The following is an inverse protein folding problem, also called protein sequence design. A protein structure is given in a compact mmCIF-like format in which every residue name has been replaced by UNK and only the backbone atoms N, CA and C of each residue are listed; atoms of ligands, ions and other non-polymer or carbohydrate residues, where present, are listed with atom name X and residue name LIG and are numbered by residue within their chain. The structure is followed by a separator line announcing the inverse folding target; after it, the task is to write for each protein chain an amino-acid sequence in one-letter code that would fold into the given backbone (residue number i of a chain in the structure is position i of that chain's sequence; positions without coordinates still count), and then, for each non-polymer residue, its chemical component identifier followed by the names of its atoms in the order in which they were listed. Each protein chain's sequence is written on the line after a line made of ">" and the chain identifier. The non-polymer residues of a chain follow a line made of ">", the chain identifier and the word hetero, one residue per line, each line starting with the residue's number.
data_IF_772454812705
#
_entry.id   IF_772454812705
#
_cell.length_a   1.000
_cell.length_b   1.000
_cell.length_c   1.000
_cell.angle_alpha   90.00
_cell.angle_beta   90.00
_cell.angle_gamma   90.00
#
_symmetry.space_group_name_H-M   'P 1'
#
loop_
_entity.id
_entity.type
_entity.pdbx_description
1 polymer ?
#
# COMPACT_ATOMS: atom_id res chain seq x y z
N UNK A 1 -2.72 14.93 12.09
CA UNK A 1 -1.60 15.38 10.55
C UNK A 1 -1.61 14.17 9.71
N UNK A 2 -1.48 14.60 8.50
CA UNK A 2 -1.55 13.62 7.43
C UNK A 2 -0.11 13.28 7.56
N UNK A 3 -0.05 11.51 7.05
CA UNK A 3 1.23 11.19 6.65
C UNK A 3 1.06 10.29 5.57
N UNK A 4 2.10 10.31 4.31
CA UNK A 4 1.51 9.64 3.48
C UNK A 4 3.07 8.96 3.31
N UNK A 5 2.88 7.44 2.84
CA UNK A 5 3.74 6.51 2.31
C UNK A 5 3.73 5.73 1.14
N UNK A 6 4.84 5.95 0.30
CA UNK A 6 4.75 5.37 -0.75
C UNK A 6 5.54 4.17 -1.28
N UNK A 7 5.37 2.99 -1.73
CA UNK A 7 5.84 2.07 -1.66
C UNK A 7 5.81 1.52 -3.29
N UNK A 8 7.17 0.99 -4.14
CA UNK A 8 7.04 0.46 -5.27
C UNK A 8 6.85 -1.07 -4.64
N UNK A 9 5.54 -2.06 -5.39
CA UNK A 9 5.21 -3.00 -5.34
C UNK A 9 6.00 -3.32 -6.87
N UNK A 10 6.68 -4.38 -6.42
CA UNK A 10 6.95 -5.40 -7.85
C UNK A 10 6.62 -6.43 -8.17
N UNK A 11 5.89 -6.49 -8.90
CA UNK A 11 5.10 -7.38 -9.62
C UNK A 11 6.08 -8.90 -9.77
N UNK A 12 6.01 -9.77 -8.98
CA UNK A 12 6.48 -11.03 -9.02
C UNK A 12 6.35 -11.58 -10.14
N UNK A 13 6.66 -12.80 -10.87
CA UNK A 13 6.63 -14.17 -11.59
C UNK A 13 5.37 -14.89 -11.15
N UNK A 14 4.70 -14.89 -9.72
CA UNK A 14 3.53 -15.91 -9.09
C UNK A 14 3.22 -15.06 -7.96
N UNK A 15 2.10 -15.49 -7.78
CA UNK A 15 1.11 -15.00 -6.62
C UNK A 15 1.30 -13.38 -6.02
N UNK A 16 1.19 -12.54 -7.34
CA UNK A 16 1.16 -11.67 -7.01
C UNK A 16 -0.35 -10.86 -6.33
N UNK A 17 -1.45 -11.58 -6.27
CA UNK A 17 -2.44 -10.70 -5.69
C UNK A 17 -2.68 -10.95 -4.34
N UNK A 18 -1.93 -12.47 -3.85
CA UNK A 18 -1.86 -12.61 -2.52
C UNK A 18 -1.19 -11.95 -2.02
N UNK A 19 0.05 -11.89 -2.32
CA UNK A 19 1.42 -10.48 -1.70
C UNK A 19 0.85 -9.22 -1.60
N UNK A 20 -0.29 -8.89 -2.57
CA UNK A 20 -0.74 -7.69 -2.59
C UNK A 20 -1.87 -7.58 -1.78
N UNK A 21 -2.60 -8.87 -1.57
CA UNK A 21 -3.47 -8.86 -0.09
C UNK A 21 -3.02 -8.56 1.30
N UNK A 22 -1.80 -9.20 0.96
CA UNK A 22 -1.19 -9.48 2.22
C UNK A 22 -0.24 -8.11 2.87
N UNK A 23 0.29 -7.30 1.71
CA UNK A 23 0.96 -6.41 2.01
C UNK A 23 -0.54 -4.96 2.28
N UNK A 24 -1.48 -4.84 1.61
CA UNK A 24 -2.81 -3.87 1.92
C UNK A 24 -2.91 -4.39 3.50
N UNK A 25 -3.29 -5.57 3.64
CA UNK A 25 -3.60 -6.08 5.01
C UNK A 25 -2.70 -5.48 6.52
N UNK A 26 -1.35 -5.64 6.15
CA UNK A 26 -0.18 -4.88 6.95
C UNK A 26 -0.31 -4.19 6.64
N UNK A 27 -0.71 -2.89 6.06
CA UNK A 27 -0.53 -1.69 6.35
C UNK A 27 -2.33 -1.60 6.57
N UNK A 28 -3.18 -1.42 6.58
CA UNK A 28 -4.23 -1.64 7.01
C UNK A 28 -4.47 -1.54 8.42
N UNK A 29 -3.72 -2.75 8.90
CA UNK A 29 -3.80 -3.30 10.48
C UNK A 29 -3.13 -1.97 11.35
N UNK A 30 -1.95 -1.69 10.70
CA UNK A 30 -1.12 -0.21 10.90
C UNK A 30 -1.92 1.02 10.91
N UNK A 31 -3.18 0.86 10.35
CA UNK A 31 -4.06 2.47 10.01
C UNK A 31 -3.70 2.83 9.10
N UNK A 32 -2.63 2.67 8.08
CA UNK A 32 -2.89 3.29 7.03
C UNK A 32 -3.91 2.74 5.91
N UNK A 33 -4.52 4.33 4.74
CA UNK A 33 -5.32 3.92 4.45
C UNK A 33 -4.87 3.94 2.26
N UNK A 34 -4.98 2.97 1.62
CA UNK A 34 -4.97 3.43 0.35
C UNK A 34 -4.99 4.47 -0.25
N UNK A 35 -4.98 5.40 -1.29
CA UNK A 35 -5.19 6.24 -1.63
C UNK A 35 -5.12 6.07 -2.89
N UNK A 36 -3.62 5.91 -3.47
CA UNK A 36 -3.74 6.13 -5.45
C UNK A 36 -2.48 4.17 -5.65
N UNK A 37 -3.04 3.61 -6.68
CA UNK A 37 -2.61 2.22 -7.70
C UNK A 37 -2.60 2.36 -8.42
N UNK A 38 -1.01 3.48 -8.49
CA UNK A 38 -0.47 3.50 -10.11
C UNK A 38 -0.06 1.89 -10.68
N UNK A 39 -0.90 1.31 -11.16
CA UNK A 39 -0.26 0.63 -12.09
C UNK A 39 0.44 0.13 -13.41
N UNK A 40 0.94 1.57 -13.52
CA UNK A 40 2.10 1.85 -14.77
C UNK A 40 3.58 1.67 -14.33
N UNK A 41 3.51 2.08 -13.30
CA UNK A 41 4.63 2.25 -11.77
C UNK A 41 4.69 1.17 -11.31
N UNK A 42 3.88 0.31 -11.23
CA UNK A 42 4.13 -0.64 -9.53
C UNK A 42 3.78 -0.06 -8.59
N UNK A 43 3.26 1.77 -8.59
CA UNK A 43 3.58 2.34 -6.68
C UNK A 43 2.49 1.64 -6.12
N UNK A 44 1.91 1.79 -4.97
CA UNK A 44 0.91 2.07 -3.84
C UNK A 44 1.33 3.26 -3.43
N UNK A 45 0.30 4.30 -2.85
CA UNK A 45 0.26 5.44 -2.05
C UNK A 45 -0.82 5.24 -1.10
N UNK A 46 0.07 5.08 0.53
CA UNK A 46 -0.88 4.91 1.48
C UNK A 46 -0.83 6.37 2.45
N UNK A 47 -2.23 6.84 3.02
CA UNK A 47 -2.41 7.91 3.98
C UNK A 47 -2.37 7.02 5.36
N UNK A 48 -2.24 7.64 6.04
CA UNK A 48 -2.60 7.64 7.50
C UNK A 48 -2.50 9.51 8.36
N UNK A 49 -3.74 9.34 8.78
CA UNK A 49 -3.53 10.39 9.67
C UNK A 49 -3.17 10.07 11.38
N UNK A 50 -2.09 10.74 11.62
CA UNK A 50 -1.26 10.71 12.86
C UNK A 50 -1.93 11.21 14.49
N UNK A 51 -3.29 11.71 14.58
CA UNK A 51 -3.71 12.30 15.55
C UNK A 51 -5.16 11.45 15.95
N UNK A 52 -4.85 10.55 15.43
CA UNK A 52 -6.04 9.31 16.12
C UNK A 52 -5.80 9.33 17.23
#
# INVERSE_FOLDING_TARGET
>A
MKEYKVISWSVGLANNNQRLEDTLNEYGRQGWRVVDLDHDRSRIVFERDKNR
#
